data_IF_606317405150
#
_entry.id   IF_606317405150
#
_cell.length_a   1.000
_cell.length_b   1.000
_cell.length_c   1.000
_cell.angle_alpha   90.00
_cell.angle_beta   90.00
_cell.angle_gamma   90.00
#
_symmetry.space_group_name_H-M   'P 1'
#
loop_
_entity.id
_entity.type
_entity.pdbx_description
1 polymer ?
#
# COMPACT_ATOMS: atom_id res chain seq x y z
N UNK A 1 16.07 -8.75 -18.19
CA UNK A 1 15.18 -8.91 -19.28
C UNK A 1 14.76 -7.51 -17.91
N UNK A 2 13.65 -6.64 -18.55
CA UNK A 2 13.28 -5.68 -17.70
C UNK A 2 12.00 -6.14 -17.14
N UNK A 3 11.82 -5.90 -16.31
CA UNK A 3 10.57 -6.13 -15.79
C UNK A 3 9.55 -4.73 -14.97
N UNK A 4 8.45 -4.35 -15.29
CA UNK A 4 7.47 -3.94 -14.76
C UNK A 4 5.98 -4.07 -14.35
N UNK A 5 5.30 -3.32 -13.57
CA UNK A 5 4.10 -4.03 -13.46
C UNK A 5 3.65 -2.46 -11.78
N UNK A 6 2.12 -3.02 -12.24
CA UNK A 6 1.25 -2.03 -10.91
C UNK A 6 1.09 -2.51 -9.58
N UNK A 7 1.64 -2.45 -8.74
CA UNK A 7 1.96 -2.66 -7.41
C UNK A 7 0.61 -1.89 -6.72
N UNK A 8 -0.52 -2.44 -6.25
CA UNK A 8 -1.04 -1.98 -5.40
C UNK A 8 -1.27 -2.20 -3.87
N UNK A 9 -0.97 -1.19 -3.63
CA UNK A 9 -1.54 -1.18 -1.89
C UNK A 9 -2.98 -0.75 -1.50
N UNK A 10 -2.89 -1.81 -0.37
CA UNK A 10 -4.42 -2.14 -0.12
C UNK A 10 -4.35 -2.35 1.34
N UNK A 11 -5.18 -2.13 2.29
CA UNK A 11 -5.25 -2.38 3.88
C UNK A 11 -6.22 -1.23 4.91
N UNK A 12 -6.63 -1.59 5.98
CA UNK A 12 -7.33 -0.72 6.26
C UNK A 12 -6.85 0.25 7.00
N UNK A 13 -7.59 1.21 7.62
CA UNK A 13 -7.25 2.76 7.63
C UNK A 13 -5.98 2.76 8.65
N UNK A 14 -5.31 3.82 8.68
CA UNK A 14 -3.66 3.84 9.74
C UNK A 14 -3.12 2.77 10.06
N UNK A 15 -3.04 1.61 9.06
CA UNK A 15 -2.01 0.48 9.17
C UNK A 15 -0.52 1.04 8.21
N UNK A 16 -0.93 2.13 7.86
CA UNK A 16 0.65 3.03 7.55
C UNK A 16 0.94 2.20 5.71
N UNK A 17 -0.15 2.34 5.00
CA UNK A 17 0.07 2.27 3.68
C UNK A 17 0.70 3.66 3.17
N UNK A 18 0.10 4.93 3.04
CA UNK A 18 0.94 6.18 2.38
C UNK A 18 2.28 6.22 3.24
N UNK A 19 2.68 5.85 4.05
CA UNK A 19 4.15 5.60 4.98
C UNK A 19 5.08 4.94 3.98
N UNK A 20 4.39 3.62 3.97
CA UNK A 20 4.77 2.70 2.74
C UNK A 20 5.23 2.99 1.57
N UNK A 21 4.41 3.61 0.91
CA UNK A 21 4.50 3.73 -0.38
C UNK A 21 5.58 5.27 -0.34
N UNK A 22 5.32 6.02 0.41
CA UNK A 22 6.09 6.90 0.38
C UNK A 22 8.01 7.03 0.74
N UNK A 23 8.28 5.78 1.74
CA UNK A 23 9.22 4.83 1.73
C UNK A 23 9.60 4.36 0.72
N UNK A 24 8.85 3.34 -0.08
CA UNK A 24 9.47 2.29 -1.09
C UNK A 24 9.88 3.58 -2.31
N UNK A 25 8.86 4.91 -2.31
CA UNK A 25 9.09 5.58 -3.60
C UNK A 25 10.75 6.40 -3.15
N UNK A 26 10.86 6.38 -2.31
CA UNK A 26 12.02 7.72 -1.76
C UNK A 26 11.14 9.08 -1.46
N UNK A 27 10.06 9.28 -1.63
CA UNK A 27 9.32 10.70 -1.93
C UNK A 27 8.09 10.75 -1.34
N UNK A 28 7.97 12.07 -0.89
CA UNK A 28 6.61 12.59 0.31
C UNK A 28 5.33 12.64 -1.39
N UNK A 29 4.78 11.69 -2.14
CA UNK A 29 3.53 11.76 -2.61
C UNK A 29 2.45 11.70 -1.96
N UNK A 30 1.76 11.03 -0.70
CA UNK A 30 0.78 10.73 -0.03
C UNK A 30 0.85 11.24 1.26
N UNK A 31 -0.10 12.31 2.22
CA UNK A 31 0.26 12.53 3.01
C UNK A 31 -0.12 11.77 4.14
N UNK A 32 0.28 12.06 5.51
CA UNK A 32 0.28 11.30 6.28
C UNK A 32 -0.68 12.02 7.61
N UNK A 33 -1.46 11.24 7.96
CA UNK A 33 -2.32 11.88 9.23
C UNK A 33 -2.41 10.70 10.15
N UNK A 34 -3.09 11.23 11.34
CA UNK A 34 -3.50 9.59 12.46
C UNK A 34 -5.02 9.49 12.31
N UNK A 35 -5.61 11.14 11.57
CA UNK A 35 -7.20 10.77 11.03
C UNK A 35 -7.00 9.67 10.14
N UNK A 36 -8.57 8.57 10.14
CA UNK A 36 -9.01 8.21 8.95
C UNK A 36 -9.36 8.58 7.70
N UNK A 37 -9.33 7.95 6.89
CA UNK A 37 -9.86 8.80 5.47
C UNK A 37 -9.02 10.26 5.08
N UNK A 38 -7.63 9.87 5.33
CA UNK A 38 -6.24 10.57 4.96
C UNK A 38 -6.62 10.54 3.80
N UNK A 39 -6.16 9.71 2.93
CA UNK A 39 -6.28 9.62 1.38
C UNK A 39 -7.77 9.18 0.58
N UNK A 40 -7.78 9.56 0.20
CA UNK A 40 -9.46 10.12 -0.59
C UNK A 40 -9.46 9.48 -1.97
N UNK A 41 -7.99 9.81 -2.32
CA UNK A 41 -7.83 9.56 -4.36
C UNK A 41 -6.85 8.25 -4.47
N UNK A 42 -6.86 7.76 -5.33
CA UNK A 42 -5.91 6.72 -5.85
C UNK A 42 -4.71 7.07 -5.79
N UNK A 43 -3.55 7.46 -5.42
CA UNK A 43 -1.98 8.35 -6.06
C UNK A 43 -1.09 7.59 -6.40
N UNK A 44 -0.75 7.52 -7.82
CA UNK A 44 0.40 6.95 -8.25
C UNK A 44 2.14 7.22 -7.99
N UNK A 45 2.62 6.40 -7.54
CA UNK A 45 4.07 7.32 -7.69
C UNK A 45 4.92 5.84 -8.13
N UNK A 46 5.73 6.52 -9.15
CA UNK A 46 6.56 5.51 -9.88
C UNK A 46 8.18 5.31 -9.78
N UNK A 47 8.92 4.49 -9.97
CA UNK A 47 9.86 4.09 -9.37
C UNK A 47 10.71 3.50 -11.05
N UNK A 48 11.32 3.79 -11.27
CA UNK A 48 12.39 4.06 -12.93
C UNK A 48 13.48 3.52 -12.39
N UNK A 49 14.33 2.40 -13.27
CA UNK A 49 15.49 2.14 -13.62
C UNK A 49 15.97 1.92 -14.91
N UNK A 50 16.89 1.29 -15.30
CA UNK A 50 16.95 0.52 -16.48
C UNK A 50 16.57 -0.89 -16.95
N UNK A 51 16.49 -1.49 -15.63
CA UNK A 51 16.03 -2.75 -15.65
C UNK A 51 14.59 -3.01 -14.89
N UNK A 52 14.14 -2.08 -14.39
CA UNK A 52 12.27 -1.85 -14.25
C UNK A 52 12.10 -0.68 -13.92
N UNK A 53 10.74 -0.99 -13.98
CA UNK A 53 9.91 -0.03 -13.68
C UNK A 53 8.42 -0.16 -12.71
N UNK A 54 8.23 0.12 -11.65
CA UNK A 54 6.95 -0.24 -10.47
C UNK A 54 6.24 1.07 -10.27
N UNK A 55 4.78 1.00 -10.77
CA UNK A 55 4.23 1.84 -10.48
C UNK A 55 2.95 1.35 -9.49
N UNK A 56 3.51 1.95 -8.32
CA UNK A 56 3.01 1.96 -7.14
C UNK A 56 1.51 2.45 -6.99
N UNK A 57 0.83 2.03 -6.13
CA UNK A 57 -0.56 2.60 -6.04
C UNK A 57 -0.77 2.87 -4.14
N UNK A 58 -1.05 4.12 -4.03
CA UNK A 58 -2.06 3.88 -2.53
C UNK A 58 -3.06 4.71 -2.54
N UNK A 59 -4.06 3.05 -2.07
CA UNK A 59 -5.64 3.44 -2.33
C UNK A 59 -6.09 3.81 -0.37
N UNK A 60 -7.36 4.35 -0.71
CA UNK A 60 -7.90 4.51 0.69
C UNK A 60 -7.91 3.52 1.58
N UNK A 61 -8.45 3.53 2.75
CA UNK A 61 -8.60 2.35 3.73
C UNK A 61 -9.66 1.88 3.33
N UNK A 62 -9.95 0.67 3.45
CA UNK A 62 -10.69 -0.19 3.81
C UNK A 62 -11.88 0.09 4.75
N UNK A 63 -13.19 -0.09 4.26
CA UNK A 63 -13.93 0.59 5.51
C UNK A 63 -15.20 0.47 4.91
N UNK A 64 -16.00 0.17 5.97
CA UNK A 64 -18.02 -0.01 5.37
C UNK A 64 -18.09 0.94 4.98
N UNK A 65 -18.90 1.31 3.46
CA UNK A 65 -19.45 2.56 3.40
C UNK A 65 -20.36 2.89 4.51
N UNK A 66 -20.62 4.57 4.59
CA UNK A 66 -21.86 4.82 5.23
C UNK A 66 -22.12 6.47 4.36
N UNK A 67 -21.39 6.67 3.17
CA UNK A 67 -22.14 7.52 2.59
C UNK A 67 -21.62 7.77 1.50
N UNK A 68 -21.93 8.61 0.28
CA UNK A 68 -21.66 8.68 -1.20
C UNK A 68 -20.05 8.74 -1.48
N UNK A 69 -19.27 9.44 -0.75
CA UNK A 69 -17.72 9.27 -0.50
C UNK A 69 -16.74 8.23 -0.01
N UNK A 70 -17.42 7.67 0.42
CA UNK A 70 -16.83 6.27 0.99
C UNK A 70 -17.19 5.06 0.32
N UNK A 71 -18.07 5.49 -0.75
CA UNK A 71 -18.80 4.18 -1.66
C UNK A 71 -17.53 4.71 -2.64
N UNK A 72 -17.42 5.81 -3.28
CA UNK A 72 -16.40 5.79 -4.36
C UNK A 72 -14.92 5.40 -3.91
N UNK A 73 -14.22 5.86 -2.19
CA UNK A 73 -13.21 5.19 -2.19
C UNK A 73 -13.26 3.87 -1.81
N UNK A 74 -14.18 3.18 -1.62
CA UNK A 74 -13.77 1.65 -1.97
C UNK A 74 -13.88 1.27 -3.13
N UNK A 75 -14.57 1.44 -3.94
CA UNK A 75 -14.48 1.46 -5.92
C UNK A 75 -13.03 1.93 -6.25
N UNK A 76 -12.01 2.73 -5.84
CA UNK A 76 -11.01 2.26 -5.68
C UNK A 76 -10.29 0.90 -5.00
N UNK A 77 -10.31 0.84 -4.14
CA UNK A 77 -9.40 -0.53 -3.01
C UNK A 77 -10.10 -1.67 -4.31
N UNK A 78 -11.51 -1.46 -4.42
CA UNK A 78 -11.57 -2.88 -5.96
C UNK A 78 -11.32 -3.17 -6.67
N UNK A 79 -11.02 -1.53 -7.44
CA UNK A 79 -10.28 -1.85 -8.86
C UNK A 79 -8.82 -1.91 -8.72
N UNK A 80 -8.37 -1.74 -7.50
CA UNK A 80 -6.92 -1.77 -6.86
C UNK A 80 -6.30 -3.41 -7.26
N UNK A 81 -7.68 -4.30 -7.05
CA UNK A 81 -7.32 -5.48 -6.71
C UNK A 81 -7.16 -6.09 -8.29
N UNK A 82 -8.61 -5.69 -8.82
CA UNK A 82 -8.36 -6.18 -10.29
C UNK A 82 -7.71 -5.65 -11.57
N UNK A 83 -6.45 -4.29 -11.21
CA UNK A 83 -5.59 -3.87 -11.85
C UNK A 83 -3.94 -3.68 -11.49
N UNK A 84 -4.31 -5.03 -10.38
CA UNK A 84 -2.91 -5.21 -9.49
C UNK A 84 -2.08 -6.00 -11.16
N UNK A 85 -0.43 -6.15 -10.53
CA UNK A 85 0.14 -7.09 -10.93
C UNK A 85 0.71 -7.71 -10.09
N UNK A 86 1.50 -6.88 -8.84
CA UNK A 86 1.34 -7.30 -7.59
C UNK A 86 0.23 -6.78 -6.57
N UNK A 87 0.01 -7.35 -5.16
CA UNK A 87 -1.05 -6.61 -4.16
C UNK A 87 0.09 -6.77 -3.34
N UNK A 88 -0.22 -5.44 -2.15
CA UNK A 88 0.55 -4.78 -0.80
C UNK A 88 -0.60 -5.06 -0.32
N UNK A 89 -0.88 -6.45 0.58
CA UNK A 89 -1.90 -6.30 1.90
C UNK A 89 -1.26 -6.02 2.67
N UNK A 90 -1.50 -4.47 3.34
CA UNK A 90 -0.73 -3.96 4.52
C UNK A 90 -1.78 -3.96 5.86
N UNK A 91 -1.49 -4.91 7.07
CA UNK A 91 -1.63 -4.53 8.25
C UNK A 91 -0.70 -4.27 8.98
N UNK A 92 -1.25 -4.22 10.31
CA UNK A 92 0.09 -3.74 11.25
C UNK A 92 -0.46 -4.86 12.59
N UNK A 93 0.64 -4.41 13.90
CA UNK A 93 1.04 -5.12 14.72
C UNK A 93 -0.16 -4.18 15.85
N UNK A 94 -0.75 -3.64 15.46
CA UNK A 94 -1.82 -2.78 16.95
C UNK A 94 -3.37 -3.18 15.71
N UNK A 95 -3.33 -3.16 15.09
CA UNK A 95 -4.77 -3.08 14.50
C UNK A 95 -5.66 -3.98 15.14
N UNK A 96 -6.83 -3.04 15.68
CA UNK A 96 -7.96 -3.77 16.62
C UNK A 96 -9.47 -3.82 15.52
N UNK A 97 -9.42 -3.49 14.04
CA UNK A 97 -10.61 -3.19 13.36
C UNK A 97 -11.00 -4.88 12.86
N UNK A 98 -12.16 -4.80 12.65
CA UNK A 98 -12.55 -5.98 11.72
C UNK A 98 -12.18 -6.06 10.17
N UNK A 99 -11.32 -7.09 10.03
CA UNK A 99 -10.68 -6.99 8.87
C UNK A 99 -11.99 -7.53 7.59
N UNK A 100 -11.79 -6.81 6.47
CA UNK A 100 -12.77 -6.97 5.77
C UNK A 100 -12.47 -8.53 4.74
N UNK A 101 -12.65 -9.61 5.16
CA UNK A 101 -13.02 -10.94 4.63
C UNK A 101 -13.70 -10.58 3.43
N UNK A 102 -14.51 -10.04 2.94
CA UNK A 102 -14.70 -9.46 1.44
C UNK A 102 -12.99 -9.29 0.44
N UNK A 103 -12.31 -8.28 1.09
CA UNK A 103 -11.03 -8.22 0.44
C UNK A 103 -10.15 -9.45 0.10
N UNK A 104 -9.82 -9.75 1.69
CA UNK A 104 -9.16 -10.87 1.59
C UNK A 104 -9.32 -12.40 0.60
N UNK A 105 -10.72 -12.57 0.48
CA UNK A 105 -10.93 -13.32 -0.44
C UNK A 105 -11.13 -13.24 -1.91
N UNK A 106 -11.51 -11.61 -2.08
CA UNK A 106 -11.20 -11.18 -3.70
C UNK A 106 -9.38 -11.62 -3.80
N UNK A 107 -8.40 -11.05 -2.73
CA UNK A 107 -7.36 -11.52 -3.10
C UNK A 107 -6.93 -12.46 -3.55
N UNK A 108 -7.71 -13.28 -2.50
CA UNK A 108 -7.42 -15.25 -2.97
C UNK A 108 -8.00 -15.63 -4.21
N UNK A 109 -8.98 -15.14 -4.92
CA UNK A 109 -9.66 -15.33 -5.91
C UNK A 109 -9.15 -14.86 -7.32
N UNK A 110 -8.48 -13.34 -6.91
CA UNK A 110 -7.47 -12.70 -8.28
C UNK A 110 -6.33 -13.76 -8.72
N UNK A 111 -5.99 -14.61 -8.18
CA UNK A 111 -4.77 -15.40 -8.37
C UNK A 111 -3.78 -14.11 -8.54
N UNK A 112 -3.43 -13.34 -8.17
CA UNK A 112 -2.45 -11.96 -8.48
C UNK A 112 -1.34 -12.07 -7.33
N UNK A 113 -0.09 -12.24 -7.50
CA UNK A 113 1.31 -12.58 -6.31
C UNK A 113 0.36 -11.29 -5.34
N UNK A 114 0.60 -11.75 -4.41
CA UNK A 114 0.28 -10.86 -3.27
C UNK A 114 1.58 -11.07 -1.77
N UNK A 115 1.40 -9.97 -1.07
CA UNK A 115 2.28 -9.16 -0.45
C UNK A 115 2.45 -9.17 0.97
N UNK A 116 1.99 -9.87 2.09
CA UNK A 116 1.23 -9.33 3.15
C UNK A 116 2.40 -8.67 4.21
N UNK A 117 2.08 -7.37 4.11
CA UNK A 117 3.32 -6.44 4.64
C UNK A 117 2.61 -6.34 6.29
N UNK A 118 3.22 -7.02 7.29
CA UNK A 118 2.91 -6.46 8.48
C UNK A 118 3.86 -5.41 9.11
N UNK A 119 3.24 -4.07 8.98
CA UNK A 119 3.93 -2.68 9.23
C UNK A 119 3.82 -2.81 10.88
N UNK A 120 4.68 -1.80 11.34
CA UNK A 120 4.81 -0.82 12.86
C UNK A 120 4.99 -2.01 13.83
N UNK A 121 6.52 -3.32 13.03
CA UNK A 121 6.91 -4.17 13.87
C UNK A 121 7.71 -3.40 15.48
N UNK A 122 8.00 -2.44 14.99
CA UNK A 122 8.49 -1.14 15.97
C UNK A 122 7.82 -1.15 17.17
N UNK A 123 6.61 -1.55 17.35
CA UNK A 123 5.39 -1.76 18.60
C UNK A 123 5.22 -2.77 18.84
N UNK A 124 5.99 -3.72 18.51
CA UNK A 124 5.60 -5.49 19.21
C UNK A 124 6.69 -6.01 19.40
N UNK A 125 6.82 -7.45 20.65
CA UNK A 125 7.19 -7.99 20.64
C UNK A 125 7.64 -9.39 19.93
N UNK A 126 8.90 -9.94 19.33
CA UNK A 126 9.22 -10.80 18.65
C UNK A 126 7.91 -11.69 18.44
N UNK A 127 7.94 -12.75 19.40
CA UNK A 127 7.09 -13.65 19.95
C UNK A 127 5.83 -13.28 19.17
N UNK A 128 4.86 -11.94 19.64
CA UNK A 128 3.31 -11.31 19.05
C UNK A 128 3.96 -11.55 17.20
N UNK A 129 4.92 -11.16 16.79
CA UNK A 129 5.03 -10.62 15.92
C UNK A 129 5.09 -12.64 15.23
N UNK A 130 5.81 -13.50 15.59
CA UNK A 130 5.53 -14.74 15.19
C UNK A 130 4.23 -15.33 14.98
N UNK A 131 3.61 -15.06 16.39
CA UNK A 131 2.34 -15.20 16.13
C UNK A 131 1.22 -14.49 14.20
N UNK A 132 1.45 -13.71 14.29
CA UNK A 132 1.19 -12.78 13.48
C UNK A 132 1.58 -13.53 11.97
N UNK A 133 2.95 -14.27 11.84
CA UNK A 133 3.47 -14.23 10.93
C UNK A 133 2.53 -15.65 10.60
N UNK A 134 2.39 -16.38 11.56
CA UNK A 134 1.68 -17.96 11.64
C UNK A 134 -0.01 -17.68 10.89
N UNK A 135 -0.16 -16.97 11.71
CA UNK A 135 -2.24 -16.26 11.88
C UNK A 135 -2.14 -16.06 10.01
N UNK A 136 -1.68 -14.71 9.31
CA UNK A 136 -1.53 -14.47 7.96
C UNK A 136 -1.06 -15.61 6.82
N UNK A 137 0.24 -16.69 7.24
CA UNK A 137 0.26 -17.89 6.87
C UNK A 137 -0.74 -18.49 6.36
N UNK A 138 -1.47 -18.99 7.75
CA UNK A 138 -2.95 -19.86 7.26
C UNK A 138 -4.03 -18.94 6.90
N UNK A 139 -3.93 -17.44 6.87
CA UNK A 139 -5.04 -16.33 5.97
C UNK A 139 -4.96 -16.48 4.47
N UNK A 140 -3.76 -16.27 4.27
CA UNK A 140 -3.25 -16.02 2.92
C UNK A 140 -2.08 -16.90 2.28
N UNK A 141 -1.68 -18.57 2.62
CA UNK A 141 -0.96 -19.38 2.45
C UNK A 141 -0.08 -18.89 0.95
N UNK A 142 -0.61 -18.65 -0.05
CA UNK A 142 -0.07 -18.62 -1.22
C UNK A 142 0.92 -17.27 -1.33
N UNK A 143 0.51 -16.02 -0.36
CA UNK A 143 1.08 -14.34 -0.36
C UNK A 143 2.97 -14.97 0.82
N UNK A 144 3.60 -14.47 0.55
CA UNK A 144 4.83 -13.81 0.80
C UNK A 144 4.43 -12.91 1.90
N UNK A 145 5.12 -13.30 3.21
CA UNK A 145 4.58 -12.43 4.40
C UNK A 145 5.91 -11.63 4.53
N UNK A 146 5.81 -10.48 4.86
CA UNK A 146 7.20 -9.32 5.05
C UNK A 146 6.86 -8.83 6.01
N UNK A 147 7.55 -9.00 7.21
CA UNK A 147 7.40 -7.53 8.60
C UNK A 147 7.80 -6.62 8.09
N UNK A 148 7.87 -5.24 8.39
CA UNK A 148 8.63 -4.08 8.21
C UNK A 148 8.13 -2.99 9.34
N UNK A 149 9.27 -1.70 9.37
CA UNK A 149 8.34 -0.61 9.57
C UNK A 149 8.67 0.32 8.72
N UNK A 150 7.79 1.08 8.32
CA UNK A 150 8.24 2.08 7.28
C UNK A 150 8.60 2.91 7.57
N UNK A 151 7.85 3.33 9.23
CA UNK A 151 8.29 4.56 10.37
C UNK A 151 9.59 4.39 10.35
N UNK A 152 10.84 3.85 10.59
CA UNK A 152 11.90 3.27 11.36
C UNK A 152 12.96 2.96 9.82
N UNK A 153 12.19 3.12 8.61
CA UNK A 153 12.69 2.58 7.61
C UNK A 153 13.60 0.89 7.40
N UNK A 154 12.68 0.09 8.40
CA UNK A 154 13.20 -1.17 8.78
C UNK A 154 12.70 -2.30 7.60
N UNK A 155 13.48 -3.01 7.15
CA UNK A 155 13.15 -3.67 6.31
C UNK A 155 12.17 -3.46 4.87
N UNK A 156 12.61 -2.12 4.62
CA UNK A 156 11.77 -1.65 3.03
C UNK A 156 12.96 -2.44 1.80
N UNK A 157 14.21 -2.20 2.15
CA UNK A 157 14.92 -2.79 0.88
C UNK A 157 14.38 -4.57 0.98
N UNK A 158 14.32 -4.89 2.04
CA UNK A 158 13.65 -6.42 1.36
C UNK A 158 13.07 -6.73 1.33
N UNK A 159 11.39 -6.05 1.50
CA UNK A 159 10.27 -5.57 0.88
C UNK A 159 10.43 -5.27 -0.71
N UNK A 160 11.43 -4.41 -1.23
CA UNK A 160 11.69 -3.35 -2.44
C UNK A 160 12.07 -5.10 -3.40
N UNK A 161 12.83 -5.66 -2.53
CA UNK A 161 13.79 -6.91 -3.54
C UNK A 161 12.40 -8.07 -3.86
N UNK A 162 11.32 -8.25 -2.69
CA UNK A 162 10.51 -9.29 -3.11
C UNK A 162 9.32 -8.50 -4.08
N UNK A 163 9.09 -7.68 -4.12
CA UNK A 163 8.35 -7.25 -5.15
C UNK A 163 9.11 -7.21 -6.60
N UNK A 164 10.23 -7.15 -6.36
CA UNK A 164 11.11 -7.20 -7.64
C UNK A 164 10.84 -8.41 -8.48
N UNK A 165 10.94 -9.35 -7.47
CA UNK A 165 11.13 -11.08 -7.74
C UNK A 165 9.56 -11.07 -8.51
N UNK A 166 8.63 -10.68 -7.80
CA UNK A 166 7.17 -11.08 -8.06
C UNK A 166 6.67 -10.33 -9.52
N UNK A 167 7.40 -9.42 -9.69
CA UNK A 167 7.42 -8.51 -10.93
C UNK A 167 7.07 -9.42 -12.25
N UNK A 168 5.84 -9.06 -13.52
CA UNK A 168 6.65 -9.69 -14.51
C UNK A 168 7.56 -8.97 -15.61
N UNK A 169 8.06 -9.70 -16.73
CA UNK A 169 8.57 -8.96 -17.39
C UNK A 169 7.73 -7.98 -18.54
N UNK A 170 7.93 -7.04 -18.88
CA UNK A 170 7.43 -6.21 -19.63
C UNK A 170 8.25 -4.72 -19.66
N UNK A 171 7.45 -4.17 -21.16
CA UNK A 171 8.01 -2.91 -21.41
C UNK A 171 7.92 -1.32 -20.05
N UNK A 172 8.72 -0.72 -20.03
CA UNK A 172 7.81 0.45 -18.64
C UNK A 172 6.47 1.13 -19.82
N UNK A 173 5.81 1.21 -18.67
CA UNK A 173 4.65 1.92 -18.98
C UNK A 173 4.78 3.65 -18.89
N UNK A 174 5.47 4.02 -18.67
CA UNK A 174 5.97 5.73 -18.18
C UNK A 174 7.08 5.91 -18.65
N UNK A 175 7.52 7.04 -19.35
CA UNK A 175 8.58 7.73 -19.07
C UNK A 175 9.06 7.55 -17.55
N UNK A 176 11.08 7.42 -17.62
CA UNK A 176 11.61 7.25 -16.96
C UNK A 176 11.93 8.36 -15.51
N UNK A 177 11.77 9.49 -16.84
CA UNK A 177 11.67 10.61 -15.17
C UNK A 177 10.20 11.36 -14.64
N UNK A 178 9.11 10.13 -14.79
CA UNK A 178 8.17 10.69 -14.67
C UNK A 178 7.73 9.52 -13.21
N UNK A 179 7.50 10.40 -12.15
CA UNK A 179 7.36 10.32 -10.69
C UNK A 179 5.98 9.86 -10.25
N UNK A 180 5.32 10.65 -10.80
CA UNK A 180 3.59 10.26 -10.36
C UNK A 180 2.55 11.09 -11.75
N UNK A 181 1.30 9.96 -11.34
CA UNK A 181 0.23 10.57 -12.17
C UNK A 181 -0.28 12.12 -11.96
N UNK A 182 -0.02 12.85 -10.77
CA UNK A 182 -0.77 13.65 -10.06
C UNK A 182 0.18 15.25 -10.50
N UNK A 183 -0.70 16.35 -10.92
CA UNK A 183 -0.28 17.74 -11.02
C UNK A 183 0.10 18.29 -9.45
N UNK A 184 1.26 19.27 -9.43
CA UNK A 184 1.85 20.28 -8.59
C UNK A 184 0.51 20.55 -7.98
N UNK A 185 -0.77 20.73 -8.70
CA UNK A 185 -1.58 21.67 -8.24
C UNK A 185 -2.31 20.45 -7.21
N UNK A 186 -2.15 19.21 -7.53
CA UNK A 186 -2.92 18.20 -6.44
C UNK A 186 -1.88 18.51 -5.17
N UNK A 187 -0.70 18.49 -5.42
CA UNK A 187 0.20 18.58 -4.07
C UNK A 187 0.02 19.10 -3.13
N UNK A 188 0.16 20.55 -4.11
CA UNK A 188 0.03 21.94 -3.27
C UNK A 188 -1.77 21.57 -2.27
N UNK A 189 -2.73 21.51 -2.51
CA UNK A 189 -4.12 21.18 -2.12
C UNK A 189 -3.71 19.92 -1.29
N UNK A 190 -2.95 18.73 -1.47
CA UNK A 190 -3.05 17.75 -0.42
C UNK A 190 -2.30 18.39 0.87
N UNK A 191 -1.40 19.41 0.59
CA UNK A 191 -0.16 19.69 1.61
C UNK A 191 -1.03 20.37 2.74
N UNK A 192 -1.99 21.22 2.23
CA UNK A 192 -2.83 22.19 2.52
C UNK A 192 -3.83 21.28 3.48
N UNK A 193 -4.66 20.43 3.33
CA UNK A 193 -5.36 19.36 3.29
C UNK A 193 -4.55 18.55 4.71
N UNK A 194 -3.56 18.36 4.39
CA UNK A 194 -2.89 17.74 5.43
C UNK A 194 -2.73 18.43 6.64
N UNK A 195 -2.25 19.74 6.60
CA UNK A 195 -1.99 20.95 7.62
C UNK A 195 -3.44 21.29 8.38
N UNK A 196 -4.63 21.20 7.81
CA UNK A 196 -5.91 21.24 8.13
C UNK A 196 -6.36 20.25 9.08
N UNK A 197 -5.55 19.07 8.84
CA UNK A 197 -6.11 17.74 9.30
C UNK A 197 -5.57 17.15 10.73
N UNK A 198 -4.29 18.21 10.64
CA UNK A 198 -3.04 18.46 11.66
C UNK A 198 -3.45 19.18 12.99
N UNK A 199 -4.22 20.07 12.46
CA UNK A 199 -3.96 21.07 13.36
C UNK A 199 -5.45 21.99 13.84
N UNK A 200 -6.38 21.41 12.62
CA UNK A 200 -7.76 21.53 13.32
C UNK A 200 -8.89 20.19 13.44
N UNK A 201 -9.40 20.68 14.71
CA UNK A 201 -10.54 19.60 14.78
C UNK A 201 -11.79 19.01 13.97
#
# INVERSE_FOLDING_TARGET
MHKSGFVNIIGNPNVGKSTLMNALVGEKLSIITSKAQTTRHRIMGIVSSEDFQIVYSDTPGILKPSYKLQESMMKFVTGAVADADVILYVTDTVERGERSAEIIDRIRQSGVPAIVVINKIDLTTPEALEALVDKWQGELPEARIVPASAKENFNIEGLFKTILDLLPEGPAFYPKDTLTDKTLRFFASEIIREKILRFYD
#
